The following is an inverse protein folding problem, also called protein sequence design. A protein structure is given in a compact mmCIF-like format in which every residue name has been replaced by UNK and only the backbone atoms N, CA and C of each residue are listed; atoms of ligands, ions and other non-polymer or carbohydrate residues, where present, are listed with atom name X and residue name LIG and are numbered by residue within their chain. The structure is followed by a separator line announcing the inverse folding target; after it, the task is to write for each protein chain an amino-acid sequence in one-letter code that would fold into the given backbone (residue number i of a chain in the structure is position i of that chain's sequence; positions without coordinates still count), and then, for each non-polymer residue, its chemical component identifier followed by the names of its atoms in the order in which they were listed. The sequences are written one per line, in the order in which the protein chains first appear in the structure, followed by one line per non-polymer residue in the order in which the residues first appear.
data_IF_567854161604
#
_entry.id   IF_567854161604
#
_cell.length_a   1.000
_cell.length_b   1.000
_cell.length_c   1.000
_cell.angle_alpha   90.00
_cell.angle_beta   90.00
_cell.angle_gamma   90.00
#
_symmetry.space_group_name_H-M   'P 1'
#
loop_
_entity.id
_entity.type
_entity.pdbx_description
1 polymer ?
#
# COMPACT_ATOMS: atom_id res chain seq x y z
N UNK A 1 0.64 -14.12 -19.55
CA UNK A 1 0.77 -12.70 -20.14
C UNK A 1 -0.47 -12.68 -20.84
N UNK A 2 -1.74 -11.64 -20.09
CA UNK A 2 -2.46 -11.28 -20.81
C UNK A 2 -2.62 -9.74 -20.69
N UNK A 3 -2.79 -8.86 -21.86
CA UNK A 3 -3.10 -7.58 -22.56
C UNK A 3 -4.17 -7.13 -22.78
N UNK A 4 -5.01 -6.15 -21.44
CA UNK A 4 -6.12 -5.28 -21.86
C UNK A 4 -5.60 -3.92 -22.46
N UNK A 5 -6.19 -3.80 -23.59
CA UNK A 5 -6.10 -2.41 -23.97
C UNK A 5 -7.31 -1.63 -24.35
N UNK A 6 -7.33 -0.79 -23.48
CA UNK A 6 -8.82 0.20 -23.81
C UNK A 6 -8.46 2.23 -24.39
N UNK A 7 -9.21 2.33 -25.03
CA UNK A 7 -8.98 3.95 -25.56
C UNK A 7 -9.78 4.59 -23.98
N UNK A 8 -9.03 5.98 -23.64
CA UNK A 8 -9.00 6.76 -22.45
C UNK A 8 -10.92 6.77 -22.84
N UNK A 9 -10.90 7.65 -23.90
CA UNK A 9 -12.32 7.69 -24.41
C UNK A 9 -13.42 6.70 -24.30
N UNK A 10 -12.96 5.81 -24.45
CA UNK A 10 -13.56 4.72 -24.28
C UNK A 10 -13.88 4.19 -23.09
N UNK A 11 -13.76 4.51 -21.66
CA UNK A 11 -13.73 4.47 -20.48
C UNK A 11 -14.74 4.90 -19.84
N UNK A 12 -15.33 4.52 -18.89
CA UNK A 12 -16.49 5.23 -18.14
C UNK A 12 -15.87 6.14 -17.18
N UNK A 13 -16.64 7.35 -16.55
CA UNK A 13 -16.31 7.65 -15.64
C UNK A 13 -15.50 7.24 -14.40
N UNK A 14 -15.79 6.66 -13.63
CA UNK A 14 -15.27 5.50 -12.41
C UNK A 14 -14.21 4.95 -12.48
N UNK A 15 -14.16 3.89 -13.97
CA UNK A 15 -13.09 3.23 -14.95
C UNK A 15 -11.59 4.88 -14.68
N UNK A 16 -12.29 5.73 -15.58
CA UNK A 16 -11.13 6.75 -15.83
C UNK A 16 -10.52 7.31 -14.58
N UNK A 17 -11.28 7.65 -13.47
CA UNK A 17 -10.75 8.45 -12.26
C UNK A 17 -9.84 7.41 -11.47
N UNK A 18 -10.32 5.99 -11.28
CA UNK A 18 -9.87 5.01 -10.71
C UNK A 18 -8.24 5.04 -12.03
N UNK A 19 -8.42 4.75 -12.72
CA UNK A 19 -6.49 4.83 -13.65
C UNK A 19 -6.05 6.31 -13.67
N UNK A 20 -7.06 7.18 -13.39
CA UNK A 20 -5.54 8.73 -13.31
C UNK A 20 -5.22 8.80 -12.08
N UNK A 21 -6.02 8.23 -11.27
CA UNK A 21 -5.50 8.15 -9.27
C UNK A 21 -4.21 6.84 -9.97
N UNK A 22 -4.54 5.75 -9.91
CA UNK A 22 -3.03 4.79 -10.35
C UNK A 22 -1.80 5.75 -10.87
N UNK A 23 -2.33 6.17 -12.32
CA UNK A 23 -1.32 7.00 -12.72
C UNK A 23 -0.36 8.30 -12.01
N UNK A 24 -1.48 8.87 -11.46
CA UNK A 24 -0.97 9.97 -11.01
C UNK A 24 -1.12 11.75 -11.80
N UNK A 25 -1.65 11.15 -12.69
CA UNK A 25 -2.31 12.46 -13.59
C UNK A 25 -3.60 12.51 -14.59
N UNK A 26 -4.11 13.31 -14.22
CA UNK A 26 -5.46 13.50 -15.74
C UNK A 26 -4.98 13.03 -16.64
N UNK A 27 -6.11 11.47 -17.98
CA UNK A 27 -5.56 11.34 -18.76
C UNK A 27 -6.61 11.66 -19.94
N UNK A 28 -5.89 12.04 -21.44
CA UNK A 28 -6.38 12.97 -22.33
C UNK A 28 -7.29 11.53 -23.28
N UNK A 29 -8.54 12.42 -23.60
CA UNK A 29 -9.26 11.49 -24.76
C UNK A 29 -8.77 10.64 -25.75
N UNK A 30 -7.67 11.14 -26.17
CA UNK A 30 -6.97 10.66 -27.39
C UNK A 30 -5.77 9.86 -27.03
N UNK A 31 -5.42 9.53 -25.72
CA UNK A 31 -4.49 8.30 -25.16
C UNK A 31 -5.24 7.04 -25.38
N UNK A 32 -4.40 5.93 -24.98
CA UNK A 32 -4.67 4.39 -24.91
C UNK A 32 -3.97 3.96 -23.81
N UNK A 33 -5.01 2.90 -22.85
CA UNK A 33 -4.21 2.22 -21.83
C UNK A 33 -3.83 1.16 -22.31
N UNK A 34 -2.82 0.68 -21.71
CA UNK A 34 -2.45 -0.78 -22.13
C UNK A 34 -2.25 -1.46 -21.19
N UNK A 35 -2.25 -2.17 -19.96
CA UNK A 35 -2.61 -2.91 -19.16
C UNK A 35 -1.52 -4.45 -19.21
N UNK A 36 -0.76 -4.40 -18.85
CA UNK A 36 -0.28 -6.31 -19.07
C UNK A 36 -0.24 -6.89 -17.38
N UNK A 37 -1.36 -7.96 -17.72
CA UNK A 37 -1.05 -8.46 -16.25
C UNK A 37 0.15 -9.61 -16.62
N UNK A 38 1.00 -9.90 -15.82
CA UNK A 38 2.43 -10.34 -15.59
C UNK A 38 1.86 -11.68 -14.71
N UNK A 39 1.62 -13.07 -14.84
CA UNK A 39 1.89 -13.69 -13.88
C UNK A 39 2.87 -13.70 -13.17
N UNK A 40 3.34 -12.81 -12.11
CA UNK A 40 4.53 -13.07 -11.02
C UNK A 40 5.16 -14.69 -11.22
N UNK A 41 5.88 -15.41 -11.47
CA UNK A 41 6.51 -16.93 -10.08
C UNK A 41 6.30 -16.10 -8.75
N UNK A 42 5.17 -16.41 -8.33
CA UNK A 42 5.53 -16.71 -6.59
C UNK A 42 6.27 -17.83 -6.54
N UNK A 43 7.41 -17.29 -6.65
CA UNK A 43 8.75 -18.50 -6.09
C UNK A 43 8.49 -18.84 -5.50
N UNK A 44 8.53 -20.45 -5.59
CA UNK A 44 7.33 -21.01 -4.25
C UNK A 44 7.51 -20.65 -3.04
N UNK A 45 6.41 -20.11 -3.00
CA UNK A 45 5.93 -20.31 -1.25
C UNK A 45 6.68 -21.69 -0.89
N UNK A 46 7.98 -21.99 -0.10
CA UNK A 46 8.09 -22.83 0.53
C UNK A 46 7.11 -22.58 1.56
N UNK A 47 6.33 -23.13 2.22
CA UNK A 47 5.87 -22.96 3.62
C UNK A 47 6.99 -22.55 4.42
N UNK A 48 6.95 -21.49 5.03
CA UNK A 48 7.88 -20.67 5.56
C UNK A 48 7.56 -21.06 6.61
N UNK A 49 8.74 -22.46 7.20
CA UNK A 49 9.44 -22.73 8.38
C UNK A 49 10.01 -21.09 8.73
N UNK A 50 9.10 -20.42 8.99
CA UNK A 50 9.51 -19.03 10.26
C UNK A 50 10.33 -20.14 11.23
N UNK A 51 11.44 -20.48 10.69
CA UNK A 51 12.53 -20.58 12.04
C UNK A 51 12.21 -19.29 12.95
N UNK A 52 12.67 -19.38 13.97
CA UNK A 52 12.35 -18.02 15.36
C UNK A 52 13.52 -16.87 14.98
N UNK A 53 14.04 -16.98 13.51
CA UNK A 53 15.73 -16.30 13.34
C UNK A 53 14.73 -14.79 13.00
N UNK A 54 14.50 -13.75 13.85
CA UNK A 54 14.67 -12.51 14.11
C UNK A 54 13.87 -11.73 12.79
N UNK A 55 12.86 -11.30 13.06
CA UNK A 55 12.31 -9.95 12.48
C UNK A 55 13.32 -9.27 11.75
N UNK A 56 13.68 -8.49 11.05
CA UNK A 56 14.26 -7.30 10.48
C UNK A 56 14.41 -6.57 11.29
N UNK A 57 15.79 -5.86 11.48
CA UNK A 57 16.09 -4.57 12.37
C UNK A 57 15.22 -2.86 12.64
N UNK A 58 14.35 -3.21 11.20
CA UNK A 58 14.04 -2.39 10.88
C UNK A 58 12.71 -2.46 11.09
N UNK A 59 12.09 -4.00 11.43
CA UNK A 59 10.72 -3.96 12.71
C UNK A 59 10.75 -3.72 13.88
N UNK A 60 12.09 -2.85 14.84
CA UNK A 60 12.46 -2.62 15.86
C UNK A 60 11.75 -1.47 15.70
N UNK A 61 10.68 -0.86 15.69
CA UNK A 61 10.11 0.67 15.59
C UNK A 61 10.85 1.05 16.85
N UNK A 62 10.63 0.63 18.06
CA UNK A 62 11.45 1.44 19.64
C UNK A 62 12.64 1.45 19.56
N UNK A 63 13.72 0.81 18.45
CA UNK A 63 14.78 0.70 18.61
C UNK A 63 15.05 1.87 18.84
N UNK A 64 16.48 2.12 20.31
CA UNK A 64 17.22 3.64 20.67
C UNK A 64 16.55 4.55 21.48
N UNK A 65 15.28 3.89 21.40
CA UNK A 65 14.09 4.79 22.57
C UNK A 65 14.20 3.85 24.49
N UNK A 66 14.74 5.28 24.99
CA UNK A 66 14.23 4.92 26.67
C UNK A 66 13.24 4.19 26.78
N UNK A 67 12.92 3.42 28.21
CA UNK A 67 11.61 3.01 28.60
C UNK A 67 10.20 4.57 28.28
N UNK A 68 11.08 5.83 29.09
CA UNK A 68 9.86 6.95 29.08
C UNK A 68 9.58 7.62 27.64
N UNK A 69 10.63 7.28 26.77
CA UNK A 69 10.25 8.14 25.50
C UNK A 69 9.08 7.01 24.64
N UNK A 70 9.11 5.60 24.84
CA UNK A 70 8.04 4.50 24.63
C UNK A 70 6.92 4.80 25.27
N UNK A 71 6.62 5.28 26.77
CA UNK A 71 5.28 5.83 27.35
C UNK A 71 5.01 6.75 27.40
N UNK A 72 5.75 7.84 26.53
CA UNK A 72 5.19 8.94 25.51
C UNK A 72 4.68 9.03 24.61
N UNK A 73 5.51 7.81 23.36
CA UNK A 73 4.21 7.76 22.58
C UNK A 73 3.40 7.20 22.66
N UNK A 74 3.04 6.20 23.77
CA UNK A 74 2.01 5.17 24.11
C UNK A 74 0.88 6.09 24.68
N UNK A 75 1.03 7.00 25.24
CA UNK A 75 0.14 8.12 25.60
C UNK A 75 0.02 9.42 24.92
N UNK A 76 0.22 9.48 23.25
CA UNK A 76 0.14 10.29 22.39
C UNK A 76 -0.60 9.77 21.53
N UNK A 77 -0.95 8.40 21.47
CA UNK A 77 -1.15 7.20 20.56
C UNK A 77 -2.81 7.27 21.26
N UNK A 78 -2.87 6.98 22.75
CA UNK A 78 -4.45 6.78 23.21
C UNK A 78 -4.44 8.45 23.37
N UNK A 79 -4.19 9.08 23.44
CA UNK A 79 -4.93 10.77 23.75
C UNK A 79 -5.45 10.54 22.24
N UNK A 80 -5.24 10.84 21.19
CA UNK A 80 -4.98 10.93 19.65
C UNK A 80 -6.27 9.66 19.13
N UNK A 81 -6.39 8.88 20.21
CA UNK A 81 -7.55 7.81 19.84
C UNK A 81 -8.95 8.28 20.25
N UNK A 82 -8.95 9.27 21.68
CA UNK A 82 -9.77 9.03 22.37
C UNK A 82 -10.62 10.58 21.92
N UNK A 83 -9.82 11.50 21.44
CA UNK A 83 -10.01 13.03 21.03
C UNK A 83 -11.01 12.32 19.15
N UNK A 84 -11.00 10.87 18.52
CA UNK A 84 -11.88 10.95 17.53
C UNK A 84 -12.51 9.77 17.63
N UNK A 85 -13.06 9.64 18.69
CA UNK A 85 -14.38 8.77 19.52
C UNK A 85 -15.54 9.68 20.31
N UNK A 86 -15.48 10.80 20.41
CA UNK A 86 -16.50 11.73 20.75
C UNK A 86 -17.24 12.56 19.43
N UNK A 87 -18.28 12.29 18.96
CA UNK A 87 -19.09 12.89 18.21
C UNK A 87 -19.59 13.97 18.89
#
# INVERSE_FOLDING_TARGET
METITRRVRDLEAIERCAVERLVGHGLRENQQLIIQVVSGELGDEEPSTVSPSGLPAWCNVYEGMTGDEIAEVEQSIIRSKVSRSNP
#
